data_IF_283506183732
#
_entry.id   IF_283506183732
#
_cell.length_a   1.000
_cell.length_b   1.000
_cell.length_c   1.000
_cell.angle_alpha   90.00
_cell.angle_beta   90.00
_cell.angle_gamma   90.00
#
_symmetry.space_group_name_H-M   'P 1'
#
loop_
_entity.id
_entity.type
_entity.pdbx_description
1 polymer ?
#
# COMPACT_ATOMS: atom_id res chain seq x y z
N UNK A 1 9.94 -18.53 -9.42
CA UNK A 1 8.61 -17.54 -9.15
C UNK A 1 9.40 -16.16 -8.25
N UNK A 2 8.56 -15.36 -8.56
CA UNK A 2 9.21 -13.50 -8.38
C UNK A 2 7.57 -13.03 -8.42
N UNK A 3 8.00 -11.70 -7.26
CA UNK A 3 7.24 -10.75 -7.38
C UNK A 3 6.96 -10.86 -5.65
N UNK A 4 5.74 -9.44 -5.24
CA UNK A 4 6.32 -9.15 -3.85
C UNK A 4 4.65 -9.18 -3.39
N UNK A 5 4.36 -9.85 -2.46
CA UNK A 5 3.07 -10.83 -1.52
C UNK A 5 2.53 -9.70 -1.03
N UNK A 6 3.03 -8.02 -0.55
CA UNK A 6 2.83 -6.89 -0.32
C UNK A 6 1.46 -6.32 -1.51
N UNK A 7 2.33 -6.83 -2.26
CA UNK A 7 1.58 -6.40 -4.03
C UNK A 7 0.19 -7.08 -4.19
N UNK A 8 0.07 -8.75 -3.34
CA UNK A 8 -1.08 -9.33 -3.67
C UNK A 8 -2.21 -8.64 -2.99
N UNK A 9 -3.29 -8.02 -3.99
CA UNK A 9 -4.63 -7.44 -3.83
C UNK A 9 -5.45 -8.06 -4.17
N UNK A 10 -5.33 -9.15 -5.33
CA UNK A 10 -6.41 -9.96 -5.51
C UNK A 10 -6.92 -10.83 -5.17
N UNK A 11 -8.41 -10.60 -5.04
CA UNK A 11 -9.24 -11.09 -4.01
C UNK A 11 -9.15 -12.73 -3.97
N UNK A 12 -8.99 -12.99 -2.56
CA UNK A 12 -8.74 -14.89 -2.60
C UNK A 12 -7.30 -15.52 -2.89
N UNK A 13 -6.42 -14.43 -3.37
CA UNK A 13 -5.02 -14.86 -3.83
C UNK A 13 -4.54 -14.72 -2.68
N UNK A 14 -4.10 -15.65 -1.74
CA UNK A 14 -3.49 -15.44 -0.15
C UNK A 14 -2.25 -16.80 -0.43
N UNK A 15 -0.97 -16.33 -0.55
CA UNK A 15 -0.05 -17.58 -0.40
C UNK A 15 1.47 -16.30 0.22
N UNK A 16 2.50 -17.10 0.34
CA UNK A 16 3.97 -17.00 0.79
C UNK A 16 4.30 -17.49 -0.18
N UNK A 17 5.45 -17.20 -0.79
CA UNK A 17 7.08 -17.54 -1.61
C UNK A 17 7.26 -18.88 -0.85
N UNK A 18 8.04 -18.65 0.84
CA UNK A 18 8.35 -19.59 1.47
C UNK A 18 7.26 -20.66 1.35
N UNK A 19 6.08 -20.24 1.68
CA UNK A 19 5.28 -21.87 1.71
C UNK A 19 4.89 -22.48 0.41
N UNK A 20 5.22 -21.57 -0.70
CA UNK A 20 5.00 -22.46 -2.11
C UNK A 20 6.59 -23.03 -2.31
N UNK A 21 7.52 -22.18 -1.82
CA UNK A 21 9.08 -23.33 -1.86
C UNK A 21 9.01 -24.47 -1.45
N UNK A 22 8.40 -24.29 -0.12
CA UNK A 22 8.29 -25.47 1.23
C UNK A 22 7.60 -26.68 0.39
N UNK A 23 6.15 -26.47 -0.33
CA UNK A 23 5.48 -27.33 -0.93
C UNK A 23 6.20 -28.13 -2.25
N UNK A 24 6.79 -27.22 -3.18
CA UNK A 24 7.54 -27.48 -4.23
C UNK A 24 8.40 -28.47 -3.64
N UNK A 25 9.36 -28.11 -2.69
CA UNK A 25 10.39 -28.89 -1.99
C UNK A 25 10.29 -30.25 -1.76
N UNK A 26 8.94 -29.95 -1.33
CA UNK A 26 8.56 -31.39 -0.28
C UNK A 26 8.07 -32.52 -1.64
N UNK A 27 7.31 -31.69 -2.37
CA UNK A 27 7.05 -32.46 -3.53
C UNK A 27 8.81 -33.45 -4.37
N UNK A 28 9.06 -32.42 -4.37
CA UNK A 28 10.51 -32.98 -5.48
C UNK A 28 11.22 -33.94 -4.44
N UNK A 29 11.17 -33.57 -3.22
CA UNK A 29 11.81 -34.99 -1.95
C UNK A 29 10.87 -36.19 -2.29
N UNK A 30 9.77 -36.31 -2.58
CA UNK A 30 8.55 -37.76 -2.20
C UNK A 30 9.16 -38.34 -4.24
N UNK A 31 9.59 -37.34 -5.02
CA UNK A 31 9.56 -38.28 -6.47
C UNK A 31 11.03 -38.20 -6.67
N UNK A 32 12.10 -37.90 -5.69
CA UNK A 32 13.26 -38.29 -5.44
C UNK A 32 13.22 -39.67 -4.87
N UNK A 33 12.95 -39.87 -3.60
CA UNK A 33 12.62 -41.14 -3.05
C UNK A 33 12.08 -42.75 -3.83
N UNK A 34 10.72 -42.03 -4.95
CA UNK A 34 10.34 -43.10 -5.41
C UNK A 34 11.30 -43.52 -6.83
N UNK A 35 11.97 -42.75 -7.20
CA UNK A 35 12.89 -43.39 -8.46
C UNK A 35 14.79 -43.37 -8.06
N UNK A 36 14.53 -43.58 -7.21
CA UNK A 36 16.19 -43.77 -6.74
C UNK A 36 17.22 -43.04 -7.49
N UNK A 37 16.68 -41.82 -7.78
CA UNK A 37 17.62 -40.93 -8.31
C UNK A 37 18.51 -39.97 -7.44
N UNK A 38 19.38 -40.41 -7.40
CA UNK A 38 20.28 -38.94 -6.49
C UNK A 38 20.17 -37.73 -6.61
N UNK A 39 18.74 -36.89 -6.33
CA UNK A 39 19.38 -35.97 -6.83
C UNK A 39 19.38 -35.03 -5.76
N UNK A 40 20.46 -34.40 -6.27
CA UNK A 40 21.37 -33.40 -5.34
C UNK A 40 20.77 -32.48 -4.74
N UNK A 41 20.02 -32.04 -3.59
CA UNK A 41 19.03 -31.15 -2.55
C UNK A 41 19.10 -29.98 -3.50
N UNK A 42 18.01 -29.96 -4.59
CA UNK A 42 17.67 -28.89 -5.08
C UNK A 42 16.94 -28.07 -4.52
N UNK A 43 16.91 -27.02 -2.83
CA UNK A 43 16.83 -26.33 -2.43
C UNK A 43 16.28 -24.80 -3.37
N UNK A 44 14.91 -24.56 -3.57
CA UNK A 44 14.60 -23.48 -4.36
C UNK A 44 15.59 -22.20 -3.93
N UNK A 45 16.55 -21.71 -4.93
CA UNK A 45 17.56 -20.51 -4.58
C UNK A 45 16.81 -19.49 -4.67
N UNK A 46 16.78 -18.67 -3.22
CA UNK A 46 15.69 -17.31 -3.39
C UNK A 46 16.86 -16.46 -2.73
N UNK A 47 16.52 -15.22 -3.45
CA UNK A 47 17.62 -13.83 -3.38
C UNK A 47 16.80 -12.59 -3.59
N UNK A 48 16.73 -11.62 -3.14
CA UNK A 48 15.88 -10.31 -3.17
C UNK A 48 16.36 -9.28 -3.87
N UNK A 49 15.48 -8.64 -3.98
CA UNK A 49 16.51 -7.18 -4.93
C UNK A 49 15.90 -5.95 -4.16
N UNK A 50 16.38 -5.35 -3.11
CA UNK A 50 15.89 -4.49 -2.28
C UNK A 50 16.32 -2.95 -2.70
N UNK A 51 16.95 -2.77 -3.93
CA UNK A 51 17.37 -1.43 -3.90
C UNK A 51 16.13 -0.76 -5.28
N UNK A 52 15.57 0.35 -5.06
CA UNK A 52 14.56 0.78 -5.68
C UNK A 52 15.15 2.15 -6.19
N UNK A 53 15.07 1.93 -7.97
CA UNK A 53 15.49 2.94 -8.59
C UNK A 53 14.20 3.93 -9.65
N UNK A 54 12.86 3.61 -8.97
CA UNK A 54 11.82 4.15 -9.38
C UNK A 54 11.15 5.35 -8.63
N UNK A 55 11.52 4.81 -7.10
CA UNK A 55 11.27 5.99 -6.40
C UNK A 55 11.82 6.26 -5.42
N UNK A 56 12.01 7.67 -4.57
CA UNK A 56 13.08 8.27 -3.89
C UNK A 56 13.03 8.05 -2.31
N UNK A 57 13.65 8.39 -1.62
CA UNK A 57 13.81 7.70 -0.05
C UNK A 57 12.35 8.09 0.73
N UNK A 58 11.67 9.14 0.86
CA UNK A 58 10.77 10.02 1.44
C UNK A 58 9.35 8.81 0.95
N UNK A 59 9.16 8.38 -0.40
CA UNK A 59 8.04 7.36 -0.51
C UNK A 59 8.43 6.24 0.36
N UNK A 60 9.32 5.41 0.17
CA UNK A 60 10.10 4.46 0.07
C UNK A 60 10.28 4.40 1.85
N UNK A 61 10.24 5.41 2.48
CA UNK A 61 10.03 5.09 3.51
C UNK A 61 8.30 5.40 4.23
N UNK A 62 7.66 5.87 3.73
CA UNK A 62 6.23 5.64 3.58
C UNK A 62 5.69 4.47 3.54
N UNK A 63 6.21 3.85 2.48
CA UNK A 63 5.94 2.44 1.99
C UNK A 63 6.30 1.10 2.87
N UNK A 64 7.45 1.72 3.99
CA UNK A 64 8.42 0.76 4.50
C UNK A 64 7.44 0.69 5.76
N UNK A 65 7.03 1.34 6.28
CA UNK A 65 6.14 2.00 7.73
C UNK A 65 4.75 1.02 7.38
N UNK A 66 4.30 0.84 6.45
CA UNK A 66 3.07 0.01 5.49
C UNK A 66 3.56 -1.53 5.93
N UNK A 67 4.47 -1.71 5.28
CA UNK A 67 5.08 -3.26 5.51
C UNK A 67 5.37 -3.93 7.03
N UNK A 68 5.95 -2.11 7.57
CA UNK A 68 6.29 -2.61 9.02
C UNK A 68 4.76 -3.11 9.66
N UNK A 69 3.14 -2.63 9.42
CA UNK A 69 2.45 -2.71 10.16
C UNK A 69 2.10 -4.03 9.87
N UNK A 70 1.80 -4.09 8.22
CA UNK A 70 1.90 -5.57 7.96
C UNK A 70 2.94 -6.83 8.92
N UNK A 71 4.04 -6.78 8.94
CA UNK A 71 5.01 -7.79 10.07
C UNK A 71 4.30 -7.46 11.24
N UNK A 72 3.80 -6.97 11.83
CA UNK A 72 3.53 -6.63 13.29
C UNK A 72 2.34 -7.18 13.71
N UNK A 73 1.31 -6.74 12.94
CA UNK A 73 0.06 -7.29 12.89
C UNK A 73 -0.47 -8.20 12.03
N UNK A 74 0.21 -8.64 11.19
CA UNK A 74 -0.52 -9.74 10.23
C UNK A 74 1.12 -10.60 9.71
N UNK A 75 1.98 -11.39 10.52
CA UNK A 75 3.06 -11.84 10.11
C UNK A 75 3.19 -12.70 9.26
N UNK A 76 1.72 -13.77 9.16
CA UNK A 76 1.64 -14.97 8.22
C UNK A 76 1.29 -14.25 7.00
N UNK A 77 1.13 -13.19 6.33
CA UNK A 77 0.01 -12.43 5.10
C UNK A 77 1.50 -11.99 4.08
N UNK A 78 2.29 -11.85 4.44
CA UNK A 78 3.29 -11.55 3.88
C UNK A 78 4.56 -12.72 3.59
N UNK A 79 5.66 -11.97 3.29
CA UNK A 79 7.20 -13.10 3.22
C UNK A 79 7.90 -11.80 3.81
N UNK A 80 9.07 -12.25 4.66
CA UNK A 80 9.68 -11.43 5.51
C UNK A 80 10.68 -11.22 4.50
N UNK A 81 10.51 -10.24 4.08
CA UNK A 81 11.95 -9.72 3.40
C UNK A 81 12.66 -8.08 3.74
N UNK A 82 13.96 -8.12 2.84
CA UNK A 82 14.78 -6.71 3.18
C UNK A 82 14.11 -5.38 2.62
N UNK A 83 13.89 -4.65 3.33
CA UNK A 83 13.65 -3.05 3.38
C UNK A 83 13.80 -2.50 2.41
N UNK A 84 12.67 -2.24 1.10
CA UNK A 84 13.64 -1.41 0.04
C UNK A 84 14.52 0.21 0.59
N UNK A 85 15.70 0.05 -0.57
CA UNK A 85 16.15 1.07 -0.27
C UNK A 85 16.27 2.05 -1.20
N UNK A 86 16.91 3.54 -1.57
CA UNK A 86 16.99 3.56 -2.35
C UNK A 86 18.46 4.92 -2.31
N UNK A 87 18.78 5.17 -3.20
CA UNK A 87 20.18 5.87 -3.12
C UNK A 87 19.54 7.80 -3.03
N UNK A 88 18.71 8.02 -3.53
CA UNK A 88 17.81 8.81 -4.04
C UNK A 88 17.29 9.73 -2.89
N UNK A 89 17.55 11.10 -2.60
CA UNK A 89 16.54 11.31 -1.47
C UNK A 89 15.09 11.95 -2.43
N UNK A 90 14.21 12.30 -1.34
CA UNK A 90 13.26 13.21 -2.35
C UNK A 90 12.28 13.57 -0.76
N UNK A 91 11.14 14.53 -1.63
CA UNK A 91 10.18 15.17 -0.47
C UNK A 91 10.14 13.79 -0.26
N UNK A 92 9.24 14.17 1.61
CA UNK A 92 7.96 13.22 2.36
C UNK A 92 6.62 13.51 1.87
N UNK A 93 5.96 12.63 1.23
CA UNK A 93 4.73 12.67 0.82
C UNK A 93 3.73 13.69 2.05
N UNK A 94 2.88 14.01 1.24
CA UNK A 94 2.03 15.47 1.72
C UNK A 94 0.51 15.08 1.99
N UNK A 95 0.32 14.93 3.35
CA UNK A 95 -0.86 14.69 3.91
C UNK A 95 -1.67 16.09 3.62
N UNK A 96 -2.89 16.31 2.77
CA UNK A 96 -3.62 18.09 2.38
C UNK A 96 -4.65 17.58 4.37
N UNK A 97 -4.42 19.06 4.31
CA UNK A 97 -5.35 19.33 5.47
C UNK A 97 -6.41 20.56 5.26
N UNK A 98 -7.19 21.16 6.08
CA UNK A 98 -8.44 21.92 5.66
C UNK A 98 -8.82 22.70 4.30
N UNK A 99 -8.65 21.98 2.98
CA UNK A 99 -9.13 22.03 1.78
C UNK A 99 -10.90 21.39 1.59
N UNK A 100 -11.68 21.70 1.03
CA UNK A 100 -12.73 21.09 1.02
C UNK A 100 -12.48 20.23 -0.51
N UNK A 101 -12.61 18.83 -0.74
CA UNK A 101 -12.53 18.09 -2.18
C UNK A 101 -12.90 18.86 -2.99
N UNK A 102 -13.96 19.96 -3.17
CA UNK A 102 -14.07 20.87 -4.06
C UNK A 102 -13.20 21.42 -5.00
N UNK A 103 -12.53 21.91 -3.43
CA UNK A 103 -11.52 23.25 -4.04
C UNK A 103 -9.86 22.33 -4.39
N UNK A 104 -9.58 21.14 -4.42
CA UNK A 104 -8.98 20.38 -4.95
C UNK A 104 -8.29 20.32 -6.26
N UNK A 105 -10.03 20.16 -6.99
CA UNK A 105 -10.09 20.24 -8.56
C UNK A 105 -10.55 21.70 -9.23
N UNK A 106 -10.92 22.46 -8.96
CA UNK A 106 -11.13 23.67 -9.21
C UNK A 106 -9.55 24.56 -9.76
N UNK A 107 -10.26 24.95 -10.94
CA UNK A 107 -9.40 26.04 -12.11
C UNK A 107 -9.26 27.01 -11.10
N UNK A 108 -8.23 27.89 -10.95
CA UNK A 108 -7.90 29.17 -10.44
C UNK A 108 -9.10 30.22 -9.72
N UNK A 109 -8.07 30.80 -8.78
CA UNK A 109 -8.02 32.30 -8.95
C UNK A 109 -6.81 32.47 -7.04
N UNK A 110 -5.84 32.89 -7.04
CA UNK A 110 -5.03 33.46 -6.19
C UNK A 110 -5.27 33.32 -4.61
N UNK A 111 -3.97 33.04 -4.42
CA UNK A 111 -3.47 32.93 -3.37
C UNK A 111 -3.43 31.58 -2.25
N UNK A 112 -2.25 30.77 -1.98
CA UNK A 112 -2.17 30.02 -1.64
C UNK A 112 -2.94 28.70 -0.36
N UNK A 113 -2.62 27.58 -2.17
CA UNK A 113 -3.02 25.96 -1.62
C UNK A 113 -2.41 25.39 -2.70
N UNK A 114 -1.62 23.99 -1.64
CA UNK A 114 -0.92 23.26 -3.00
C UNK A 114 -2.11 22.53 -4.02
N UNK A 115 -1.20 23.41 -5.43
CA UNK A 115 -2.25 23.17 -6.79
C UNK A 115 -1.52 21.49 -7.05
N UNK A 116 -2.10 20.89 -7.48
CA UNK A 116 -1.86 19.92 -8.42
C UNK A 116 -2.73 19.69 -9.95
N UNK A 117 -1.62 20.44 -10.41
CA UNK A 117 -2.33 20.49 -12.00
C UNK A 117 -1.91 18.59 -12.59
N UNK A 118 -3.02 18.64 -13.26
CA UNK A 118 -3.00 16.72 -13.68
C UNK A 118 -2.65 16.73 -15.24
N UNK A 119 -1.43 16.99 -15.44
CA UNK A 119 -0.93 16.53 -16.70
C UNK A 119 -0.48 15.02 -17.65
N UNK A 120 -0.02 14.33 -17.51
CA UNK A 120 0.07 12.80 -18.31
C UNK A 120 0.79 11.89 -17.45
N UNK A 121 1.50 12.44 -16.45
CA UNK A 121 2.23 11.66 -15.33
C UNK A 121 1.75 11.76 -14.02
N UNK A 122 0.34 12.38 -14.03
CA UNK A 122 -0.10 12.86 -12.46
C UNK A 122 -1.38 11.74 -12.63
N UNK A 123 -1.89 11.31 -11.44
CA UNK A 123 -2.76 10.49 -11.65
C UNK A 123 -3.51 10.78 -9.97
N UNK A 124 -4.51 10.36 -9.96
CA UNK A 124 -6.10 10.32 -9.04
C UNK A 124 -5.76 8.78 -8.99
N UNK A 125 -5.71 8.38 -7.48
CA UNK A 125 -5.67 7.06 -7.16
C UNK A 125 -7.18 7.05 -5.86
N UNK A 126 -7.82 6.20 -6.15
CA UNK A 126 -9.19 6.09 -5.23
C UNK A 126 -9.21 4.67 -4.83
N UNK A 127 -9.95 4.48 -3.75
CA UNK A 127 -9.98 2.74 -3.36
C UNK A 127 -10.90 1.71 -3.99
N UNK A 128 -11.99 2.43 -4.61
CA UNK A 128 -13.07 1.44 -5.29
C UNK A 128 -13.80 2.12 -6.43
N UNK A 129 -14.06 1.41 -7.41
CA UNK A 129 -15.46 1.99 -8.55
C UNK A 129 -16.71 2.91 -7.58
N UNK A 130 -17.00 2.42 -6.50
CA UNK A 130 -18.07 3.52 -5.83
C UNK A 130 -17.30 4.75 -5.73
N UNK A 131 -16.05 4.75 -5.06
CA UNK A 131 -15.54 6.32 -4.72
C UNK A 131 -14.80 6.81 -6.24
N UNK A 132 -14.75 5.88 -7.32
CA UNK A 132 -14.44 6.31 -8.73
C UNK A 132 -15.85 7.44 -9.38
N UNK A 133 -16.39 6.19 -9.55
CA UNK A 133 -17.68 7.00 -10.00
C UNK A 133 -18.18 8.87 -9.14
N UNK A 134 -17.53 8.45 -8.01
CA UNK A 134 -18.77 9.41 -6.86
C UNK A 134 -17.60 10.37 -7.30
N UNK A 135 -16.16 10.48 -7.21
CA UNK A 135 -15.66 11.81 -7.50
C UNK A 135 -15.87 12.55 -9.01
N UNK A 136 -15.40 11.25 -10.32
CA UNK A 136 -16.35 11.72 -11.72
C UNK A 136 -17.12 12.37 -11.82
N UNK A 137 -18.39 12.08 -11.09
CA UNK A 137 -19.49 12.52 -10.85
C UNK A 137 -19.58 13.84 -10.29
N UNK A 138 -18.63 14.36 -9.33
CA UNK A 138 -18.58 16.10 -8.70
C UNK A 138 -17.81 16.59 -9.66
N UNK A 139 -16.86 16.14 -10.78
CA UNK A 139 -16.47 17.23 -11.71
C UNK A 139 -15.93 16.19 -12.86
N UNK A 140 -15.97 16.63 -14.07
CA UNK A 140 -15.96 15.51 -15.18
C UNK A 140 -14.44 16.09 -15.59
N UNK A 141 -13.72 17.09 -15.45
CA UNK A 141 -12.54 17.86 -15.47
C UNK A 141 -11.64 17.18 -14.65
N UNK A 142 -11.23 16.89 -14.16
CA UNK A 142 -10.63 16.19 -12.76
C UNK A 142 -9.33 15.41 -13.46
N UNK A 143 -9.25 14.86 -14.57
CA UNK A 143 -8.03 13.85 -15.15
C UNK A 143 -8.01 12.71 -14.78
N UNK A 144 -6.47 11.88 -15.29
CA UNK A 144 -6.99 10.51 -15.30
C UNK A 144 -7.56 10.05 -13.21
N UNK A 145 -8.24 9.15 -12.94
CA UNK A 145 -8.72 8.66 -11.94
C UNK A 145 -8.78 6.97 -11.88
N UNK A 146 -7.86 6.32 -11.53
CA UNK A 146 -8.15 5.22 -11.51
C UNK A 146 -8.23 4.47 -10.16
N UNK A 147 -8.94 3.04 -10.30
CA UNK A 147 -8.72 2.46 -8.78
C UNK A 147 -7.53 2.15 -8.20
N UNK A 148 -7.43 1.59 -7.13
CA UNK A 148 -6.19 1.19 -6.78
C UNK A 148 -5.69 -0.22 -7.55
N UNK A 149 -6.69 -0.93 -7.96
CA UNK A 149 -6.98 -2.50 -8.26
C UNK A 149 -6.40 -1.97 -10.25
N UNK A 150 -6.76 -1.26 -10.76
CA UNK A 150 -6.81 -0.51 -11.82
C UNK A 150 -4.68 0.38 -12.45
N UNK A 151 -4.78 1.07 -11.09
CA UNK A 151 -3.23 1.67 -10.89
C UNK A 151 -2.17 0.62 -10.73
N UNK A 152 -2.92 -0.41 -10.45
CA UNK A 152 -1.53 -2.02 -10.44
C UNK A 152 -0.71 -2.19 -11.34
N UNK A 153 0.41 -2.22 -11.26
CA UNK A 153 1.40 -2.19 -12.70
C UNK A 153 1.84 -1.08 -13.36
N UNK A 154 0.91 -0.03 -13.25
CA UNK A 154 1.35 1.34 -13.56
C UNK A 154 2.32 2.18 -12.66
N UNK A 155 2.54 3.20 -12.78
CA UNK A 155 3.46 3.80 -12.39
C UNK A 155 3.74 5.61 -13.17
N UNK A 156 3.33 6.21 -11.81
CA UNK A 156 3.03 7.91 -12.43
C UNK A 156 4.00 9.04 -11.87
N UNK A 157 4.81 9.86 -12.01
CA UNK A 157 5.12 11.38 -11.16
C UNK A 157 4.65 11.60 -10.14
N UNK A 158 3.42 11.58 -9.99
CA UNK A 158 2.71 12.35 -8.96
C UNK A 158 1.37 11.72 -8.99
N UNK A 159 1.20 11.40 -7.90
CA UNK A 159 -0.09 10.53 -7.20
C UNK A 159 -0.93 10.95 -6.41
N UNK A 160 -1.96 11.48 -6.31
CA UNK A 160 -2.82 12.09 -5.01
C UNK A 160 -3.87 10.18 -4.68
N UNK A 161 -3.65 10.44 -3.32
CA UNK A 161 -4.62 9.27 -2.91
C UNK A 161 -5.76 9.88 -2.08
N UNK A 162 -6.54 9.51 -2.77
CA UNK A 162 -8.00 10.60 -2.53
C UNK A 162 -8.78 9.21 -1.58
N UNK A 163 -9.44 9.82 -0.70
CA UNK A 163 -10.42 9.41 0.07
C UNK A 163 -10.30 7.85 0.49
N UNK A 164 -8.60 7.78 0.66
CA UNK A 164 -8.45 6.06 0.70
C UNK A 164 -9.23 5.30 2.27
N UNK A 165 -9.02 6.21 3.08
CA UNK A 165 -9.01 5.69 5.01
C UNK A 165 -11.24 6.19 4.47
N UNK A 166 -11.38 7.21 4.45
CA UNK A 166 -12.99 8.03 4.44
C UNK A 166 -13.92 6.55 3.51
N UNK A 167 -13.23 5.94 2.08
CA UNK A 167 -13.76 5.04 1.45
C UNK A 167 -13.36 3.95 2.00
N UNK A 168 -12.44 3.33 2.72
CA UNK A 168 -12.11 1.95 3.61
C UNK A 168 -13.14 1.34 4.22
N UNK A 169 -13.00 -0.33 3.94
CA UNK A 169 -14.13 -0.90 4.55
C UNK A 169 -13.91 -1.40 6.20
N UNK A 170 -12.84 -0.67 6.43
CA UNK A 170 -11.97 -0.96 7.32
C UNK A 170 -12.90 -0.18 8.73
N UNK A 171 -12.87 1.25 8.22
CA UNK A 171 -13.76 2.29 9.13
C UNK A 171 -12.76 2.53 10.31
N UNK A 172 -13.55 2.36 11.38
CA UNK A 172 -12.57 2.72 12.85
C UNK A 172 -11.92 1.84 13.47
N UNK A 173 -11.34 0.65 12.19
CA UNK A 173 -10.40 -0.30 12.58
C UNK A 173 -9.38 -0.19 12.54
N UNK A 174 -8.96 0.97 11.38
CA UNK A 174 -7.89 1.88 11.43
C UNK A 174 -7.02 1.90 13.30
N UNK A 175 -7.91 2.17 13.54
CA UNK A 175 -7.42 2.86 15.49
C UNK A 175 -5.86 1.75 16.03
N UNK A 176 -6.24 0.18 15.48
CA UNK A 176 -5.64 -0.50 16.04
C UNK A 176 -4.45 -0.53 15.90
N UNK A 177 -3.92 0.54 14.88
CA UNK A 177 -2.37 0.71 14.33
C UNK A 177 -1.61 1.57 15.25
N UNK A 178 -1.73 2.25 15.69
CA UNK A 178 -1.80 3.07 17.07
C UNK A 178 -1.55 2.12 17.94
N UNK A 179 -1.59 1.08 18.28
CA UNK A 179 -1.03 0.30 19.26
C UNK A 179 0.88 -0.16 19.21
N UNK A 180 0.80 -0.03 17.86
CA UNK A 180 2.12 -0.54 17.39
C UNK A 180 3.08 1.23 18.10
N UNK A 181 2.65 2.42 18.56
CA UNK A 181 2.99 3.59 18.95
C UNK A 181 3.23 3.28 20.32
N UNK A 182 4.32 3.27 21.13
CA UNK A 182 4.67 2.98 22.51
C UNK A 182 3.64 3.95 23.54
N UNK A 183 3.16 5.59 22.93
CA UNK A 183 2.76 6.33 23.53
C UNK A 183 0.92 5.86 23.92
N UNK A 184 0.95 5.56 22.93
CA UNK A 184 -0.65 4.75 22.79
C UNK A 184 -0.86 3.84 22.82
N UNK A 185 -0.38 2.62 23.23
CA UNK A 185 -0.43 1.74 24.06
C UNK A 185 -1.60 1.25 24.68
N UNK A 186 -1.60 2.43 26.02
CA UNK A 186 -2.39 1.91 26.83
C UNK A 186 -3.80 2.14 26.80
N UNK A 187 -4.36 2.80 25.81
CA UNK A 187 -5.85 3.37 25.07
C UNK A 187 -6.41 2.73 24.29
N UNK A 188 -5.78 2.22 23.21
CA UNK A 188 -6.46 1.92 21.94
C UNK A 188 -6.12 0.38 22.43
N UNK A 189 -7.53 -0.50 21.31
CA UNK A 189 -8.10 -1.39 21.57
C UNK A 189 -6.62 -2.76 21.12
N UNK A 190 -6.46 -3.99 21.67
CA UNK A 190 -5.03 -4.96 21.12
C UNK A 190 -6.02 -5.31 20.17
N UNK A 191 -4.88 -5.34 19.29
CA UNK A 191 -4.72 -6.59 18.27
C UNK A 191 -5.46 -7.75 17.94
N UNK A 192 -6.31 -8.00 17.63
CA UNK A 192 -6.97 -9.42 17.50
C UNK A 192 -7.57 -9.79 15.70
N UNK A 193 -7.11 -10.74 15.19
CA UNK A 193 -6.93 -11.37 13.95
C UNK A 193 -8.72 -11.59 13.40
N UNK A 194 -9.42 -12.04 14.34
CA UNK A 194 -10.89 -12.19 14.43
C UNK A 194 -11.45 -10.27 14.19
N UNK A 195 -11.10 -9.59 14.46
CA UNK A 195 -12.19 -8.22 14.27
C UNK A 195 -11.24 -7.12 13.33
N UNK A 196 -9.87 -7.80 12.82
CA UNK A 196 -8.82 -6.70 12.58
C UNK A 196 -8.59 -7.23 10.91
N UNK A 197 -8.56 -8.61 10.74
CA UNK A 197 -8.64 -9.36 8.98
C UNK A 197 -8.90 -8.39 7.97
N UNK A 198 -9.82 -8.02 7.92
CA UNK A 198 -9.43 -6.61 6.78
C UNK A 198 -8.62 -5.78 6.71
N UNK A 199 -8.26 -5.41 7.78
CA UNK A 199 -6.71 -4.64 8.11
C UNK A 199 -5.80 -5.41 6.88
N UNK A 200 -5.56 -6.55 7.29
CA UNK A 200 -4.21 -7.11 6.32
C UNK A 200 -4.27 -6.70 4.43
N UNK A 201 -6.21 -6.89 3.92
CA UNK A 201 -6.34 -6.50 2.29
C UNK A 201 -5.64 -4.50 2.45
N UNK A 202 -6.74 -4.08 3.66
CA UNK A 202 -6.73 -2.39 3.21
C UNK A 202 -4.86 -2.21 3.53
N UNK A 203 -4.09 -2.56 4.04
CA UNK A 203 -2.58 -2.23 4.42
C UNK A 203 -1.93 -2.19 2.68
N UNK A 204 -2.32 -3.75 2.43
CA UNK A 204 -1.94 -4.12 0.87
C UNK A 204 -1.95 -3.37 -0.16
N UNK A 205 -3.61 -2.74 -0.27
CA UNK A 205 -3.89 -2.06 -0.84
C UNK A 205 -3.36 -0.02 -0.70
N UNK A 206 -3.03 0.19 0.37
CA UNK A 206 -2.37 1.14 1.34
C UNK A 206 -1.08 1.16 -0.06
N UNK A 207 -0.26 0.06 0.45
CA UNK A 207 1.10 -0.52 0.25
C UNK A 207 1.29 -0.20 -1.32
N UNK A 208 0.25 -0.68 -2.20
CA UNK A 208 0.11 -0.88 -3.76
C UNK A 208 -0.11 1.18 -4.44
N UNK A 209 -0.93 1.66 -3.57
CA UNK A 209 -1.32 2.77 -3.96
C UNK A 209 -0.26 3.52 -3.85
N UNK A 210 0.79 3.23 -2.38
CA UNK A 210 1.79 4.00 -2.40
C UNK A 210 2.85 3.86 -3.35
N UNK A 211 3.23 3.04 -3.58
CA UNK A 211 4.40 2.41 -4.68
C UNK A 211 4.24 2.58 -6.33
N UNK A 212 2.65 3.50 -6.33
CA UNK A 212 2.70 3.67 -7.78
C UNK A 212 3.39 5.37 -7.90
N UNK A 213 3.90 5.77 -6.58
CA UNK A 213 4.18 7.34 -6.80
C UNK A 213 5.72 7.20 -7.48
N UNK A 214 6.58 7.91 -7.83
CA UNK A 214 8.29 7.91 -8.31
C UNK A 214 8.01 9.43 -7.87
N UNK A 215 7.82 10.73 -7.97
CA UNK A 215 8.33 11.94 -7.28
C UNK A 215 6.93 12.57 -6.70
N UNK A 216 5.80 12.69 -6.26
CA UNK A 216 4.87 12.79 -5.11
C UNK A 216 4.21 12.13 -4.79
N UNK A 217 3.78 11.90 -3.90
CA UNK A 217 2.64 11.21 -3.13
C UNK A 217 1.66 12.45 -2.50
N UNK A 218 0.48 12.64 -2.87
CA UNK A 218 -0.32 13.18 -2.20
C UNK A 218 -1.34 12.80 -1.13
N UNK A 219 -1.95 12.54 0.07
CA UNK A 219 -2.68 11.78 0.62
C UNK A 219 -4.01 13.01 1.19
N UNK A 220 -5.10 13.08 0.28
CA UNK A 220 -6.03 13.68 0.84
C UNK A 220 -7.37 12.82 1.61
N UNK A 221 -7.81 12.92 2.57
CA UNK A 221 -9.47 12.59 3.20
C UNK A 221 -10.24 13.81 3.53
N UNK A 222 -11.43 13.51 3.20
CA UNK A 222 -12.35 14.04 3.77
C UNK A 222 -12.93 14.06 5.39
N UNK A 223 -13.13 12.95 5.45
CA UNK A 223 -13.16 12.24 6.87
C UNK A 223 -12.11 11.97 7.91
N UNK A 224 -11.20 13.21 8.94
CA UNK A 224 -10.41 13.38 9.54
C UNK A 224 -10.48 12.05 10.49
N UNK A 225 -11.50 11.71 10.91
CA UNK A 225 -11.53 10.48 12.25
C UNK A 225 -10.92 9.33 11.35
N UNK A 226 -11.64 9.06 10.57
CA UNK A 226 -11.31 7.87 9.88
C UNK A 226 -9.92 7.90 9.73
N UNK A 227 -9.13 9.30 8.84
CA UNK A 227 -7.58 8.87 8.58
C UNK A 227 -6.73 9.15 10.23
N UNK A 228 -7.33 9.94 11.17
CA UNK A 228 -6.73 10.39 12.35
C UNK A 228 -5.20 9.38 12.37
N UNK A 229 -6.00 7.87 12.87
CA UNK A 229 -4.95 7.10 13.17
C UNK A 229 -3.85 6.82 12.22
N UNK A 230 -3.79 7.44 10.89
CA UNK A 230 -2.93 6.96 10.36
C UNK A 230 -1.75 8.32 9.98
N UNK A 231 -2.72 9.28 10.43
CA UNK A 231 -2.10 10.69 10.53
C UNK A 231 -1.00 10.84 11.77
N UNK A 232 -1.80 9.70 12.71
CA UNK A 232 -1.04 9.94 13.54
C UNK A 232 0.33 8.75 14.09
N UNK A 233 0.27 8.13 12.87
CA UNK A 233 1.33 7.32 13.29
C UNK A 233 2.56 7.76 12.30
N UNK A 234 2.07 8.66 11.19
CA UNK A 234 3.20 9.02 10.06
C UNK A 234 3.63 10.36 11.03
#
# INVERSE_FOLDING_TARGET
MAGDVAQCIARGSTFRFRDLSALIYQWDLKRAISKNNQYNSLKPKEFELNVNYRSHKGILQLASSVIHLLRVLFPDSIDELSPEISEVGGPKPLIIEGCEAKTLFVNRNEKENVYIELGAGQVIIVRDETAKQHLMGLNSDIGLVLTVFEAKGMEFNDVLLYNFFADSPALLKWRVILSDLEDYSKGVRTFSPENHYILSSELKHLYVAITRARERLWIFDEDIKLSEPIRTYW
#
